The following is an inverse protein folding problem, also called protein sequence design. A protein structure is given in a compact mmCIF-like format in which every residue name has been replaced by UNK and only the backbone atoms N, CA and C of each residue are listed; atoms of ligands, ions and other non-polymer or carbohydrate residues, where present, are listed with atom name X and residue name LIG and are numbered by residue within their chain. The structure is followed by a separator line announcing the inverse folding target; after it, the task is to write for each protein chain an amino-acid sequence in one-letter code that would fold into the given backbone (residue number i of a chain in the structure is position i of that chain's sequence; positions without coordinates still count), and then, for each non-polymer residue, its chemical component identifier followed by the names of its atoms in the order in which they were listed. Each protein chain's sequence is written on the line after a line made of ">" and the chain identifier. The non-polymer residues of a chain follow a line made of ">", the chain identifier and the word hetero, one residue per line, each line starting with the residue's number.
data_IF_119255508175
#
_entry.id   IF_119255508175
#
_cell.length_a   1.000
_cell.length_b   1.000
_cell.length_c   1.000
_cell.angle_alpha   90.00
_cell.angle_beta   90.00
_cell.angle_gamma   90.00
#
_symmetry.space_group_name_H-M   'P 1'
#
loop_
_entity.id
_entity.type
_entity.pdbx_description
1 polymer ?
#
# COMPACT_ATOMS: atom_id res chain seq x y z
N UNK A 1 -2.62 1.29 22.59
CA UNK A 1 -3.48 0.59 22.06
C UNK A 1 -3.18 -0.77 22.37
N UNK A 2 -3.70 -1.33 23.43
CA UNK A 2 -3.08 -2.82 23.96
C UNK A 2 -3.48 -3.89 22.69
N UNK A 3 -2.38 -5.00 22.43
CA UNK A 3 -2.69 -6.31 21.81
C UNK A 3 -2.08 -5.86 20.19
N UNK A 4 -1.51 -5.42 19.88
CA UNK A 4 -1.30 -4.44 18.76
C UNK A 4 0.29 -4.34 18.10
N UNK A 5 0.97 -4.09 19.44
CA UNK A 5 2.46 -3.85 18.91
C UNK A 5 3.46 -4.51 18.47
N UNK A 6 3.35 -6.04 18.30
CA UNK A 6 3.88 -6.88 17.66
C UNK A 6 3.75 -6.83 16.30
N UNK A 7 2.23 -6.89 15.70
CA UNK A 7 1.76 -6.71 14.40
C UNK A 7 2.75 -5.56 14.00
N UNK A 8 2.50 -4.06 14.53
CA UNK A 8 2.83 -2.88 14.15
C UNK A 8 4.27 -3.03 13.94
N UNK A 9 4.83 -3.67 14.71
CA UNK A 9 6.44 -3.65 14.79
C UNK A 9 6.51 -4.16 13.90
N UNK A 10 6.21 -5.33 13.12
CA UNK A 10 6.28 -5.39 11.64
C UNK A 10 6.18 -5.00 10.70
N UNK A 11 5.02 -4.07 10.23
CA UNK A 11 5.11 -3.42 9.59
C UNK A 11 6.09 -2.33 10.10
N UNK A 12 6.80 -1.44 10.94
CA UNK A 12 7.98 -0.86 11.02
C UNK A 12 9.14 -1.10 10.47
N UNK A 13 9.61 -2.61 10.45
CA UNK A 13 10.65 -3.41 10.15
C UNK A 13 10.64 -3.76 8.44
N UNK A 14 9.26 -3.35 8.02
CA UNK A 14 9.00 -4.00 6.71
C UNK A 14 9.41 -2.72 6.11
N UNK A 15 8.64 -1.63 7.16
CA UNK A 15 9.15 -0.01 6.32
C UNK A 15 10.52 0.78 6.69
N UNK A 16 11.26 0.21 7.36
CA UNK A 16 12.47 0.32 7.48
C UNK A 16 13.16 0.08 6.01
N UNK A 17 12.86 -1.30 5.44
CA UNK A 17 13.35 -1.63 4.91
C UNK A 17 13.10 -1.22 3.49
N UNK A 18 11.79 -0.49 3.26
CA UNK A 18 11.33 0.23 1.82
C UNK A 18 11.94 1.34 2.08
N UNK A 19 12.39 2.07 3.05
CA UNK A 19 13.05 3.41 3.10
C UNK A 19 14.93 3.09 2.75
N UNK A 20 15.47 1.99 3.00
CA UNK A 20 16.77 1.52 2.42
C UNK A 20 16.55 0.79 1.02
N UNK A 21 15.34 1.45 0.20
CA UNK A 21 15.84 1.36 -1.05
C UNK A 21 15.20 -0.64 -1.63
N UNK A 22 14.80 -1.29 -0.57
CA UNK A 22 14.45 -2.60 -0.58
C UNK A 22 12.95 -2.86 -0.80
N UNK A 23 12.22 -3.62 -1.59
CA UNK A 23 10.92 -3.78 -1.66
C UNK A 23 10.05 -4.64 -0.87
N UNK A 24 8.97 -4.72 -0.69
CA UNK A 24 8.52 -5.53 0.54
C UNK A 24 7.41 -5.37 0.47
N UNK A 25 6.64 -6.88 0.54
CA UNK A 25 5.39 -7.31 0.57
C UNK A 25 4.63 -8.03 1.79
N UNK A 26 4.03 -7.10 2.55
CA UNK A 26 2.99 -8.32 4.09
C UNK A 26 1.97 -8.34 3.53
N UNK A 27 1.71 -9.85 4.12
CA UNK A 27 0.14 -10.59 4.24
C UNK A 27 -0.27 -10.54 5.22
N UNK A 28 -1.33 -10.00 5.78
CA UNK A 28 -1.80 -9.93 6.84
C UNK A 28 -3.46 -11.17 7.23
N UNK A 29 -2.69 -11.72 7.87
CA UNK A 29 -3.48 -13.33 7.87
C UNK A 29 -4.16 -12.78 9.18
N UNK A 30 -5.56 -13.85 9.71
CA UNK A 30 -5.88 -14.03 10.43
C UNK A 30 -7.94 -14.33 10.72
N UNK A 31 -8.12 -14.78 11.68
CA UNK A 31 -9.52 -15.05 11.99
C UNK A 31 -10.73 -13.81 11.31
N UNK A 32 -11.90 -14.59 11.05
CA UNK A 32 -12.88 -13.21 10.39
C UNK A 32 -13.06 -12.54 11.91
N UNK A 33 -12.98 -10.84 11.54
CA UNK A 33 -13.15 -10.25 12.82
C UNK A 33 -12.26 -9.88 13.20
N UNK A 34 -10.84 -10.93 13.45
CA UNK A 34 -9.85 -10.46 14.14
C UNK A 34 -9.32 -8.71 13.75
N UNK A 35 -9.85 -7.68 13.07
CA UNK A 35 -9.65 -6.51 12.95
C UNK A 35 -8.79 -6.28 11.45
N UNK A 36 -8.42 -7.35 10.93
CA UNK A 36 -6.99 -7.05 9.79
C UNK A 36 -7.30 -5.76 8.57
N UNK A 37 -8.89 -5.58 8.42
CA UNK A 37 -8.84 -4.23 7.74
C UNK A 37 -8.56 -3.11 8.57
N UNK A 38 -9.12 -3.02 9.65
CA UNK A 38 -8.77 -2.05 11.04
C UNK A 38 -6.99 -1.92 10.62
N UNK A 39 -6.03 -2.73 10.97
CA UNK A 39 -4.48 -2.69 11.16
C UNK A 39 -4.47 -2.20 9.81
N UNK A 40 -4.89 -3.07 8.98
CA UNK A 40 -3.99 -1.94 7.29
C UNK A 40 -4.56 -0.64 7.28
N UNK A 41 -5.53 -0.16 7.59
CA UNK A 41 -6.17 1.00 7.59
C UNK A 41 -5.29 2.20 8.14
N UNK A 42 -5.05 1.50 9.48
CA UNK A 42 -4.30 2.20 10.23
C UNK A 42 -2.45 2.19 10.14
N UNK A 43 -1.79 1.89 9.19
CA UNK A 43 -0.22 1.35 8.75
C UNK A 43 -0.49 2.59 7.33
N UNK A 44 -1.60 2.25 6.38
CA UNK A 44 -1.89 3.23 5.45
C UNK A 44 -1.98 4.66 5.87
N UNK A 45 -2.99 5.46 7.09
CA UNK A 45 -3.01 6.53 8.00
C UNK A 45 -1.64 6.63 8.14
N UNK A 46 -0.78 6.26 8.65
CA UNK A 46 0.55 6.77 9.31
C UNK A 46 1.51 7.16 7.98
N UNK A 47 1.31 5.88 6.22
CA UNK A 47 2.36 6.67 5.58
C UNK A 47 1.95 7.60 4.35
N UNK A 48 0.21 7.63 4.81
CA UNK A 48 -0.25 9.22 3.71
C UNK A 48 0.28 10.10 4.73
N UNK A 49 0.37 10.16 5.98
CA UNK A 49 0.76 11.34 7.03
C UNK A 49 2.22 11.68 6.50
N UNK A 50 2.66 10.60 6.30
CA UNK A 50 4.32 10.64 5.77
C UNK A 50 4.82 10.98 4.17
N UNK A 51 3.63 11.72 3.55
CA UNK A 51 3.38 11.94 2.22
C UNK A 51 3.13 10.78 1.50
N UNK A 52 3.26 9.52 1.86
CA UNK A 52 3.54 8.17 0.36
C UNK A 52 2.29 8.28 0.59
N UNK A 53 2.12 7.55 -1.20
CA UNK A 53 0.78 7.60 -2.37
C UNK A 53 0.55 6.11 -0.98
N UNK A 54 -0.98 5.93 -0.92
CA UNK A 54 -1.59 4.94 -0.38
C UNK A 54 -2.49 4.26 -1.55
N UNK A 55 -2.30 3.67 -1.75
CA UNK A 55 -3.73 2.92 -3.27
C UNK A 55 -4.73 2.01 -2.41
N UNK A 56 -5.65 1.55 -2.87
CA UNK A 56 -7.01 0.65 -2.07
C UNK A 56 -7.28 0.24 -3.24
N UNK A 57 -7.32 -0.97 -3.64
CA UNK A 57 -8.21 -1.94 -4.18
C UNK A 57 -8.91 -3.13 -3.21
N UNK A 58 -9.87 -3.59 -4.18
CA UNK A 58 -10.85 -4.97 -3.78
C UNK A 58 -10.34 -5.80 -4.40
N UNK A 59 -10.40 -7.68 -4.28
CA UNK A 59 -10.16 -8.75 -4.42
C UNK A 59 -11.65 -9.75 -4.12
N UNK A 60 -12.12 -10.24 -4.88
CA UNK A 60 -12.93 -10.96 -4.34
C UNK A 60 -12.18 -12.30 -5.26
N UNK A 61 -12.77 -13.52 -4.88
CA UNK A 61 -12.81 -14.81 -5.82
C UNK A 61 -13.74 -15.02 -6.63
N UNK A 62 -14.58 -13.90 -6.85
CA UNK A 62 -15.24 -14.55 -7.95
C UNK A 62 -15.28 -13.16 -8.93
N UNK A 63 -14.37 -12.49 -9.01
CA UNK A 63 -14.07 -11.08 -9.79
C UNK A 63 -13.49 -11.28 -11.17
N UNK A 64 -13.24 -12.60 -11.67
CA UNK A 64 -12.68 -13.25 -13.00
C UNK A 64 -11.86 -12.65 -13.77
N UNK A 65 -11.31 -11.22 -13.54
CA UNK A 65 -10.46 -10.43 -13.89
C UNK A 65 -9.24 -10.31 -12.72
N UNK A 66 -8.25 -10.80 -13.80
CA UNK A 66 -7.02 -10.77 -13.16
C UNK A 66 -6.41 -8.96 -12.66
N UNK A 67 -5.89 -9.82 -11.54
CA UNK A 67 -5.33 -8.04 -11.60
C UNK A 67 -6.19 -6.74 -11.24
N UNK A 68 -7.27 -6.62 -11.25
CA UNK A 68 -8.96 -5.98 -10.66
C UNK A 68 -8.58 -5.09 -9.77
N UNK A 69 -8.09 -5.64 -8.40
CA UNK A 69 -7.68 -4.65 -7.44
C UNK A 69 -6.46 -3.78 -7.47
N UNK A 70 -5.73 -4.07 -8.25
CA UNK A 70 -4.68 -3.04 -9.00
C UNK A 70 -5.18 -2.19 -10.11
N UNK A 71 -5.65 -2.66 -11.18
CA UNK A 71 -6.55 -1.55 -12.04
C UNK A 71 -7.32 -0.83 -11.42
N UNK A 72 -8.12 -0.81 -10.52
CA UNK A 72 -9.18 -0.37 -9.38
C UNK A 72 -7.90 0.86 -8.88
N UNK A 73 -7.31 0.45 -7.92
CA UNK A 73 -6.49 0.95 -7.44
C UNK A 73 -5.60 2.27 -8.03
N UNK A 74 -4.94 2.07 -9.44
CA UNK A 74 -4.48 2.71 -10.26
C UNK A 74 -4.97 3.64 -10.95
N UNK A 75 -6.44 3.00 -11.84
CA UNK A 75 -7.81 4.39 -12.01
C UNK A 75 -8.00 5.80 -11.17
N UNK A 76 -7.97 4.81 -9.37
CA UNK A 76 -7.94 6.12 -8.33
C UNK A 76 -7.10 7.36 -8.30
N UNK A 77 -6.14 6.25 -8.78
CA UNK A 77 -4.50 7.19 -8.36
C UNK A 77 -4.69 8.15 -9.63
N UNK A 78 -4.68 7.85 -10.71
CA UNK A 78 -4.88 8.77 -12.03
C UNK A 78 -5.77 9.63 -12.28
N UNK A 79 -7.12 9.48 -11.69
CA UNK A 79 -8.21 10.72 -11.46
C UNK A 79 -8.31 11.44 -10.55
N UNK A 80 -7.94 11.06 -9.31
CA UNK A 80 -7.61 11.87 -8.15
C UNK A 80 -6.26 13.06 -7.98
N UNK A 81 -5.19 12.86 -8.76
CA UNK A 81 -4.12 13.46 -9.53
C UNK A 81 -4.80 14.76 -10.26
N UNK A 82 -3.92 15.87 -9.69
CA UNK A 82 -4.19 16.90 -10.73
C UNK A 82 -3.40 16.26 -12.12
N UNK A 83 -4.11 16.80 -13.52
CA UNK A 83 -3.86 16.45 -14.42
C UNK A 83 -1.91 16.47 -14.85
N UNK A 84 -1.32 15.68 -14.54
CA UNK A 84 -0.09 16.20 -14.92
C UNK A 84 0.89 15.50 -13.49
N UNK A 85 0.07 15.41 -12.65
CA UNK A 85 0.86 15.03 -11.27
C UNK A 85 1.98 13.84 -11.09
N UNK A 86 1.72 12.99 -11.97
CA UNK A 86 2.49 11.85 -11.70
C UNK A 86 3.91 12.42 -12.69
N UNK A 87 4.32 13.31 -13.10
CA UNK A 87 5.32 13.79 -14.08
C UNK A 87 6.33 14.14 -12.92
N UNK A 88 5.98 14.33 -11.45
CA UNK A 88 7.23 14.41 -10.22
C UNK A 88 7.51 13.22 -10.25
N UNK A 89 6.79 12.11 -10.04
CA UNK A 89 7.56 10.78 -9.64
C UNK A 89 7.72 9.97 -10.48
N UNK A 90 7.50 10.36 -11.63
CA UNK A 90 8.05 9.92 -12.84
C UNK A 90 9.97 9.55 -13.22
N UNK A 91 10.55 10.63 -12.98
CA UNK A 91 12.27 10.31 -12.83
C UNK A 91 12.58 9.07 -12.20
N UNK A 92 11.64 9.26 -11.01
CA UNK A 92 12.59 8.83 -9.70
C UNK A 92 12.07 7.17 -9.42
N UNK A 93 10.63 6.71 -10.60
CA UNK A 93 10.24 5.38 -10.57
C UNK A 93 11.28 4.49 -11.74
N UNK A 94 11.60 5.41 -12.64
CA UNK A 94 12.27 4.92 -13.57
C UNK A 94 13.71 4.65 -13.71
N UNK A 95 14.13 5.43 -12.54
CA UNK A 95 15.68 4.90 -12.06
C UNK A 95 15.39 3.91 -11.10
N UNK A 96 13.91 3.85 -10.42
CA UNK A 96 14.47 2.36 -9.61
C UNK A 96 14.18 1.08 -10.44
N UNK A 97 13.26 1.01 -11.48
CA UNK A 97 12.76 0.17 -12.69
C UNK A 97 14.10 -0.25 -13.49
N UNK A 98 14.81 0.57 -13.42
CA UNK A 98 15.90 0.27 -14.69
C UNK A 98 17.43 -0.51 -13.60
N UNK A 99 17.16 -1.12 -12.39
CA UNK A 99 17.87 -2.29 -11.90
C UNK A 99 17.10 -3.41 -11.48
#
# INVERSE_FOLDING_TARGET
>A
MVGRDAELAVFEQAWERVESGNRQAVFVGGEPGAGKTRLVAEVAGTLAEHGVAVLVGGSTADAGVPYAPFTEALDRLLTTGPPGSMGSCWPTWQSSCAG
#
